data_IF_209254018696
#
_entry.id   IF_209254018696
#
_cell.length_a   1.000
_cell.length_b   1.000
_cell.length_c   1.000
_cell.angle_alpha   90.00
_cell.angle_beta   90.00
_cell.angle_gamma   90.00
#
_symmetry.space_group_name_H-M   'P 1'
#
loop_
_entity.id
_entity.type
_entity.pdbx_description
1 polymer ?
#
# COMPACT_ATOMS: atom_id res chain seq x y z
N UNK A 1 -24.19 2.82 -22.37
CA UNK A 1 -23.02 2.60 -22.16
C UNK A 1 -22.51 1.04 -21.48
N UNK A 2 -21.58 -0.16 -21.45
CA UNK A 2 -21.25 -0.75 -20.29
C UNK A 2 -19.55 -0.61 -20.98
N UNK A 3 -18.98 0.08 -19.91
CA UNK A 3 -17.33 0.02 -20.11
C UNK A 3 -17.23 -0.91 -19.31
N UNK A 4 -16.20 -2.00 -20.00
CA UNK A 4 -15.85 -3.07 -19.29
C UNK A 4 -13.95 -3.22 -19.85
N UNK A 5 -13.59 -3.53 -18.48
CA UNK A 5 -11.95 -3.08 -18.92
C UNK A 5 -11.25 -4.88 -18.57
N UNK A 6 -10.87 -5.47 -19.27
CA UNK A 6 -10.21 -6.93 -19.28
C UNK A 6 -8.36 -6.37 -19.13
N UNK A 7 -8.16 -7.43 -18.13
CA UNK A 7 -6.73 -7.77 -17.65
C UNK A 7 -6.21 -8.89 -17.40
N UNK A 8 -4.64 -8.48 -17.35
CA UNK A 8 -4.30 -10.06 -17.55
C UNK A 8 -4.20 -10.33 -15.58
N UNK A 9 -4.80 -11.63 -15.36
CA UNK A 9 -4.76 -12.17 -14.15
C UNK A 9 -3.02 -11.98 -13.83
N UNK A 10 -2.78 -11.76 -12.64
CA UNK A 10 -1.25 -11.50 -12.42
C UNK A 10 -1.88 -13.07 -10.96
N UNK A 11 -0.88 -13.69 -11.12
CA UNK A 11 -0.77 -14.88 -10.21
C UNK A 11 -0.23 -14.30 -8.90
N UNK A 12 -0.44 -14.84 -7.96
CA UNK A 12 -0.09 -14.67 -6.35
C UNK A 12 -1.03 -13.96 -5.43
N UNK A 13 -0.16 -13.88 -4.11
CA UNK A 13 -1.38 -13.55 -3.14
C UNK A 13 -1.14 -12.21 -2.82
N UNK A 14 -2.31 -11.28 -2.98
CA UNK A 14 -2.02 -9.44 -2.55
C UNK A 14 -0.82 -9.49 -1.50
N UNK A 15 -0.51 -7.81 -1.78
CA UNK A 15 0.19 -7.23 -0.53
C UNK A 15 -0.54 -7.25 0.86
N UNK A 16 -1.94 -7.48 0.82
CA UNK A 16 -2.55 -7.08 2.27
C UNK A 16 -2.34 -8.67 2.71
N UNK A 17 -2.80 -10.13 2.11
CA UNK A 17 -2.35 -11.35 2.14
C UNK A 17 -1.64 -11.59 3.17
N UNK A 18 -0.16 -11.33 2.02
CA UNK A 18 1.27 -11.78 2.46
C UNK A 18 1.03 -10.39 3.81
N UNK A 19 0.83 -9.10 4.02
CA UNK A 19 1.03 -8.95 5.39
C UNK A 19 0.30 -9.36 6.50
N UNK A 20 -1.20 -9.50 6.02
CA UNK A 20 -1.41 -10.31 6.70
C UNK A 20 -0.78 -11.66 7.99
N UNK A 21 -0.42 -12.40 7.24
CA UNK A 21 0.84 -13.40 8.03
C UNK A 21 2.23 -12.94 8.48
N UNK A 22 2.20 -11.34 8.90
CA UNK A 22 2.85 -11.13 9.45
C UNK A 22 4.52 -10.40 8.81
N UNK A 23 4.25 -10.36 7.23
CA UNK A 23 5.65 -10.29 6.59
C UNK A 23 5.63 -8.95 6.36
N UNK A 24 7.04 -8.51 6.51
CA UNK A 24 7.68 -7.03 6.49
C UNK A 24 9.28 -6.74 5.56
N UNK A 25 9.19 -8.20 4.40
CA UNK A 25 10.41 -8.00 3.55
C UNK A 25 10.79 -7.15 2.59
N UNK A 26 12.19 -6.51 3.01
CA UNK A 26 13.21 -5.92 2.89
C UNK A 26 12.85 -4.93 1.15
N UNK A 27 12.69 -6.57 0.42
CA UNK A 27 12.71 -6.71 -1.18
C UNK A 27 11.53 -5.99 -1.48
N UNK A 28 10.17 -6.35 -0.80
CA UNK A 28 9.11 -5.95 -0.72
C UNK A 28 8.46 -3.85 -0.45
N UNK A 29 9.13 -3.86 0.39
CA UNK A 29 9.41 -2.40 0.77
C UNK A 29 9.92 -1.41 -0.24
N UNK A 30 11.11 -1.62 -0.57
CA UNK A 30 12.30 -1.30 -2.07
C UNK A 30 11.20 -1.23 -2.71
N UNK A 31 10.73 -1.88 -3.18
CA UNK A 31 9.84 -2.26 -4.44
C UNK A 31 8.77 -0.84 -4.61
N UNK A 32 8.33 -1.21 -3.21
CA UNK A 32 7.27 -0.02 -3.30
C UNK A 32 7.91 1.25 -3.12
N UNK A 33 8.91 1.62 -2.78
CA UNK A 33 9.70 2.90 -2.64
C UNK A 33 9.96 3.33 -4.21
N UNK A 34 10.28 2.15 -4.86
CA UNK A 34 10.83 2.23 -6.39
C UNK A 34 9.94 3.34 -7.33
N UNK A 35 8.67 2.51 -6.97
CA UNK A 35 7.30 2.36 -8.07
C UNK A 35 7.18 3.98 -7.05
N UNK A 36 6.59 4.63 -5.85
CA UNK A 36 6.73 5.78 -6.03
C UNK A 36 7.44 6.58 -6.37
N UNK A 37 8.51 6.75 -5.99
CA UNK A 37 9.66 7.87 -6.89
C UNK A 37 9.64 7.57 -8.13
N UNK A 38 9.12 6.38 -9.01
CA UNK A 38 9.00 6.60 -10.62
C UNK A 38 7.58 7.42 -10.52
N UNK A 39 6.53 6.98 -9.50
CA UNK A 39 5.04 7.94 -10.04
C UNK A 39 5.21 9.49 -10.21
N UNK A 40 5.79 9.58 -8.87
CA UNK A 40 6.93 11.35 -8.63
C UNK A 40 7.17 11.83 -9.28
N UNK A 41 7.98 11.41 -9.42
CA UNK A 41 8.92 12.06 -11.23
C UNK A 41 7.87 12.51 -12.33
N UNK A 42 6.47 11.45 -12.41
CA UNK A 42 5.66 11.40 -13.05
C UNK A 42 4.75 12.42 -12.96
N UNK A 43 4.58 13.27 -12.13
CA UNK A 43 3.40 13.89 -11.51
C UNK A 43 2.31 13.36 -11.35
N UNK A 44 2.48 11.67 -10.63
CA UNK A 44 0.82 11.31 -10.89
C UNK A 44 1.34 10.31 -9.34
N UNK A 45 0.18 10.09 -8.39
CA UNK A 45 -0.10 9.54 -7.63
C UNK A 45 -0.77 8.28 -7.80
N UNK A 46 -1.39 7.27 -7.18
CA UNK A 46 -1.51 5.45 -6.73
C UNK A 46 -2.33 5.25 -5.54
N UNK A 47 -3.20 4.42 -5.54
CA UNK A 47 -3.71 4.01 -4.50
C UNK A 47 -2.90 3.24 -3.84
N UNK A 48 -2.05 3.79 -2.96
CA UNK A 48 -0.76 2.43 -1.83
C UNK A 48 -1.35 1.52 -1.21
N UNK A 49 -2.74 1.60 -0.96
CA UNK A 49 -3.88 0.61 0.16
C UNK A 49 -3.35 -0.99 -0.39
N UNK A 50 -2.64 -1.92 0.51
CA UNK A 50 -1.90 -2.78 0.22
C UNK A 50 -3.19 -4.59 -0.81
N UNK A 51 -4.09 -4.19 -0.75
CA UNK A 51 -4.66 -4.96 -1.87
C UNK A 51 -4.68 -4.40 -2.92
N UNK A 52 -4.28 -3.32 -3.38
CA UNK A 52 -4.18 -3.08 -4.56
C UNK A 52 -2.77 -3.67 -5.26
N UNK A 53 -2.39 -4.22 -4.71
CA UNK A 53 -0.74 -5.05 -5.11
C UNK A 53 -0.93 -6.72 -5.08
N UNK A 54 -0.35 -6.99 -5.65
CA UNK A 54 -0.43 -8.47 -5.99
C UNK A 54 1.56 -8.85 -5.82
N UNK A 55 1.95 -9.77 -5.23
CA UNK A 55 3.01 -10.36 -5.15
C UNK A 55 3.73 -11.40 -5.89
N UNK A 56 3.92 -11.36 -7.21
CA UNK A 56 4.07 -12.27 -8.57
C UNK A 56 5.52 -12.43 -8.50
N UNK A 57 6.01 -13.45 -8.42
CA UNK A 57 7.15 -14.48 -8.85
C UNK A 57 8.08 -13.31 -8.76
N UNK A 58 8.40 -12.97 -7.56
CA UNK A 58 9.25 -11.94 -6.62
C UNK A 58 9.28 -10.28 -6.83
N UNK A 59 8.05 -9.81 -8.00
CA UNK A 59 7.71 -8.25 -8.02
C UNK A 59 5.96 -7.79 -7.39
N UNK A 60 6.64 -6.62 -6.70
CA UNK A 60 4.81 -6.09 -6.49
C UNK A 60 4.82 -5.76 -7.89
N UNK A 61 3.14 -5.98 -7.95
CA UNK A 61 2.34 -5.15 -9.07
C UNK A 61 0.87 -4.69 -8.59
N UNK A 62 1.08 -3.00 -9.27
CA UNK A 62 0.00 -2.34 -8.90
C UNK A 62 -1.32 -2.54 -9.77
N UNK A 63 -2.41 -3.35 -9.71
CA UNK A 63 -3.72 -3.96 -10.08
C UNK A 63 -5.27 -3.11 -10.42
N UNK A 64 -4.77 -2.01 -9.56
CA UNK A 64 -5.70 -1.24 -9.62
C UNK A 64 -5.98 0.16 -10.32
N UNK A 65 -4.88 0.05 -11.19
CA UNK A 65 -5.26 0.88 -12.36
C UNK A 65 -5.49 2.58 -12.47
N UNK A 66 -5.92 3.30 -10.84
CA UNK A 66 -6.68 4.46 -10.87
C UNK A 66 -5.19 5.24 -11.07
N UNK A 67 -5.44 6.06 -11.16
CA UNK A 67 -4.38 7.33 -11.56
C UNK A 67 -4.74 8.77 -11.18
N UNK A 68 -3.80 9.56 -10.14
CA UNK A 68 -4.63 10.91 -9.54
C UNK A 68 -3.40 11.46 -10.05
N UNK A 69 -3.26 12.92 -9.92
CA UNK A 69 -2.29 14.04 -9.97
C UNK A 69 -1.56 13.84 -8.52
N UNK A 70 -0.34 14.01 -8.66
CA UNK A 70 0.77 13.66 -7.47
C UNK A 70 -0.03 15.01 -6.62
N UNK A 71 -0.31 14.39 -4.86
CA UNK A 71 -0.19 15.13 -3.66
C UNK A 71 0.48 14.29 -2.96
N UNK A 72 1.51 14.88 -2.33
CA UNK A 72 1.97 14.16 -1.26
C UNK A 72 1.09 14.15 -0.03
N UNK A 73 0.30 14.88 0.13
CA UNK A 73 -0.72 14.06 1.22
C UNK A 73 -1.06 12.29 0.96
N UNK A 74 -1.09 12.19 -0.18
CA UNK A 74 -2.34 11.07 -0.64
C UNK A 74 -0.83 10.10 -1.23
N UNK A 75 0.48 10.26 -0.83
CA UNK A 75 1.46 9.57 -1.49
C UNK A 75 2.05 8.26 -0.73
N UNK A 76 2.68 7.76 -0.62
CA UNK A 76 3.26 6.23 -0.28
C UNK A 76 3.45 6.79 1.26
N UNK A 77 4.68 7.99 1.38
CA UNK A 77 4.81 8.09 2.51
C UNK A 77 4.26 8.54 3.43
N UNK A 78 3.30 9.73 3.56
CA UNK A 78 2.47 9.88 4.37
C UNK A 78 1.05 9.71 4.56
N UNK A 79 0.51 8.20 3.58
CA UNK A 79 -0.51 7.82 3.40
C UNK A 79 -0.40 6.60 3.46
N UNK A 80 0.05 5.85 2.50
CA UNK A 80 0.78 4.15 1.92
C UNK A 80 1.20 3.49 3.08
N UNK A 81 2.52 3.77 3.65
CA UNK A 81 3.14 2.87 4.53
C UNK A 81 2.27 2.59 5.65
N UNK A 82 1.39 3.53 6.12
CA UNK A 82 1.18 3.60 7.74
C UNK A 82 -0.46 1.96 7.87
N UNK A 83 -0.65 1.74 6.59
CA UNK A 83 -1.36 0.56 6.45
C UNK A 83 0.01 -0.69 6.48
N UNK A 84 0.97 -0.32 5.79
CA UNK A 84 1.61 -1.85 4.95
C UNK A 84 2.44 -1.87 6.72
N UNK A 85 2.89 -1.16 7.51
CA UNK A 85 3.89 -0.99 8.63
C UNK A 85 2.40 -2.11 9.43
N UNK A 86 1.24 -2.19 9.60
CA UNK A 86 -0.06 -2.71 10.33
C UNK A 86 -0.61 -4.37 10.00
N UNK A 87 0.46 -5.06 10.06
CA UNK A 87 -0.01 -6.21 9.54
C UNK A 87 -0.67 -6.88 10.49
N UNK A 88 -0.46 -6.84 12.02
CA UNK A 88 -1.79 -7.37 12.46
C UNK A 88 -3.24 -6.95 12.51
N UNK A 89 -3.35 -5.21 12.38
CA UNK A 89 -4.63 -4.66 11.87
C UNK A 89 -5.22 -5.37 10.54
N UNK A 90 -4.41 -5.65 9.67
CA UNK A 90 -4.88 -5.86 8.09
C UNK A 90 -5.50 -7.62 7.86
N UNK A 91 -4.57 -8.42 8.97
CA UNK A 91 -4.96 -9.81 9.12
C UNK A 91 -6.32 -9.76 10.33
N UNK A 92 -6.89 -8.78 11.24
CA UNK A 92 -7.88 -8.46 11.09
C UNK A 92 -8.93 -8.05 10.43
N UNK A 93 -8.55 -7.17 9.40
CA UNK A 93 -9.11 -6.52 8.48
C UNK A 93 -9.81 -7.07 7.72
N UNK A 94 -9.09 -7.96 6.82
CA UNK A 94 -9.12 -9.41 5.98
C UNK A 94 -10.12 -10.09 6.64
N UNK A 95 -9.98 -10.77 7.73
CA UNK A 95 -11.40 -11.51 8.47
C UNK A 95 -13.09 -11.12 9.09
N UNK A 96 -12.46 -9.22 9.24
CA UNK A 96 -13.63 -9.26 9.77
C UNK A 96 -14.26 -8.10 9.30
N UNK A 97 -13.63 -7.08 8.45
CA UNK A 97 -14.19 -6.46 7.40
C UNK A 97 -13.87 -5.23 8.48
N UNK A 98 -13.11 -5.27 9.53
CA UNK A 98 -13.50 -3.83 10.76
C UNK A 98 -12.36 -3.03 10.10
N UNK A 99 -12.55 -2.06 9.33
CA UNK A 99 -11.77 -0.63 9.32
C UNK A 99 -11.06 -0.21 9.93
N UNK A 100 -11.69 -0.03 11.22
CA UNK A 100 -10.92 0.44 12.66
C UNK A 100 -9.95 -0.27 12.64
N UNK A 101 -9.61 -1.70 12.21
CA UNK A 101 -8.38 -2.19 12.97
C UNK A 101 -7.27 -2.09 11.89
N UNK A 102 -7.04 -0.99 10.56
CA UNK A 102 -6.19 -1.14 9.75
C UNK A 102 -5.45 0.69 10.30
N UNK A 103 -6.16 1.24 10.61
CA UNK A 103 -5.55 2.93 11.34
C UNK A 103 -6.35 3.88 10.64
N UNK A 104 -7.95 3.21 10.07
CA UNK A 104 -8.54 4.52 9.04
C UNK A 104 -9.74 4.47 9.75
N UNK A 105 -9.34 6.04 10.73
CA UNK A 105 -10.48 6.30 11.51
C UNK A 105 -11.76 6.54 10.60
N UNK A 106 -13.50 6.36 11.40
CA UNK A 106 -14.50 6.09 10.68
C UNK A 106 -14.62 7.64 9.95
N UNK A 107 -14.09 8.59 10.04
CA UNK A 107 -14.17 9.99 10.08
C UNK A 107 -13.81 10.72 8.87
N UNK A 108 -12.49 9.70 8.60
CA UNK A 108 -11.17 10.80 7.53
C UNK A 108 -10.79 9.26 7.10
N UNK A 109 -10.57 9.89 6.00
CA UNK A 109 -9.45 8.81 4.14
C UNK A 109 -8.23 9.16 5.01
N UNK A 110 -7.30 9.74 6.39
CA UNK A 110 -6.10 9.47 6.78
C UNK A 110 -6.09 8.57 7.59
N UNK A 111 -5.09 7.84 7.45
CA UNK A 111 -4.47 7.06 8.72
C UNK A 111 -3.92 7.54 9.88
N UNK A 112 -4.52 6.85 10.65
CA UNK A 112 -3.56 7.00 12.18
C UNK A 112 -2.34 6.67 12.50
N UNK A 113 -1.44 7.67 12.40
CA UNK A 113 0.22 7.48 12.79
C UNK A 113 0.68 6.37 13.83
N UNK A 114 0.23 6.87 14.75
CA UNK A 114 0.63 5.79 15.54
C UNK A 114 -0.24 4.71 15.86
N UNK A 115 0.70 3.08 16.50
CA UNK A 115 2.12 3.53 17.08
C UNK A 115 3.28 3.18 15.80
N UNK A 116 2.62 3.14 14.45
CA UNK A 116 3.86 2.91 13.29
C UNK A 116 4.49 4.12 12.95
N UNK A 117 4.64 5.05 13.62
CA UNK A 117 5.07 6.59 12.89
C UNK A 117 6.53 6.27 12.99
N UNK A 118 7.06 5.46 13.85
CA UNK A 118 8.83 4.80 14.08
C UNK A 118 9.16 3.98 12.92
N UNK A 119 8.33 2.97 13.14
CA UNK A 119 8.57 1.83 11.32
C UNK A 119 8.66 2.76 10.12
N UNK A 120 7.51 3.53 10.16
CA UNK A 120 7.74 3.96 8.77
C UNK A 120 8.50 5.01 8.83
N UNK A 121 8.96 6.03 9.64
CA UNK A 121 10.29 6.53 9.72
C UNK A 121 11.41 6.03 8.95
N UNK A 122 11.57 4.32 9.64
CA UNK A 122 12.75 3.83 9.61
C UNK A 122 12.83 3.14 8.19
N UNK A 123 11.33 3.00 7.53
CA UNK A 123 11.42 2.93 6.15
C UNK A 123 11.99 3.89 4.99
N UNK A 124 11.16 5.34 5.52
CA UNK A 124 11.71 6.52 5.08
C UNK A 124 13.14 6.93 4.71
N UNK A 125 13.74 6.24 5.98
CA UNK A 125 14.70 6.75 5.86
C UNK A 125 15.87 5.38 5.02
N UNK A 126 15.39 4.39 5.00
CA UNK A 126 16.39 3.30 4.67
C UNK A 126 15.66 3.06 2.92
N UNK A 127 14.85 3.83 2.37
CA UNK A 127 14.76 3.41 1.28
C UNK A 127 14.09 4.97 0.38
N UNK A 128 13.71 5.66 0.84
CA UNK A 128 13.21 6.80 0.24
C UNK A 128 14.22 7.96 -0.18
N UNK A 129 15.45 7.83 -0.35
CA UNK A 129 16.50 8.59 -0.84
C UNK A 129 16.50 7.49 -2.69
#
# INVERSE_FOLDING_TARGET
>A
ERQYLIKEFIDGPTAAEWLAKGNHDDAVISQLFRLSRKLRRAHLNIDYFPTNFVLSRGKLVYIDYELNLYDPKWGLENWGLYYWANAAGMARYLRSGDAAAINLPPDSGEPLREPFQAQVEKWIEAYGK
#
